data_IF_198012402980
#
_entry.id   IF_198012402980
#
_cell.length_a   1.000
_cell.length_b   1.000
_cell.length_c   1.000
_cell.angle_alpha   90.00
_cell.angle_beta   90.00
_cell.angle_gamma   90.00
#
_symmetry.space_group_name_H-M   'P 1'
#
loop_
_entity.id
_entity.type
_entity.pdbx_description
1 polymer ?
#
# COMPACT_ATOMS: atom_id res chain seq x y z
N UNK A 1 26.79 -9.00 33.84
CA UNK A 1 26.03 -7.69 34.22
C UNK A 1 25.77 -7.19 32.70
N UNK A 2 25.03 -6.91 32.28
CA UNK A 2 24.65 -6.38 30.94
C UNK A 2 25.17 -4.86 30.77
N UNK A 3 25.98 -4.30 29.66
CA UNK A 3 26.54 -3.39 29.49
C UNK A 3 25.66 -2.30 29.37
N UNK A 4 25.92 -1.33 29.58
CA UNK A 4 24.32 -0.11 29.32
C UNK A 4 24.46 0.48 27.93
N UNK A 5 23.47 1.21 27.82
CA UNK A 5 24.03 1.99 26.29
C UNK A 5 24.63 2.97 26.33
N UNK A 6 25.05 3.50 26.97
CA UNK A 6 26.05 4.67 26.78
C UNK A 6 27.66 3.96 27.04
N UNK A 7 27.87 2.43 27.82
CA UNK A 7 28.59 2.31 27.76
C UNK A 7 29.10 1.01 26.45
N UNK A 8 28.13 0.76 25.44
CA UNK A 8 27.57 0.76 24.32
C UNK A 8 28.22 1.38 23.59
N UNK A 9 27.97 2.56 23.57
CA UNK A 9 28.69 3.78 23.01
C UNK A 9 29.78 3.99 22.90
N UNK A 10 30.35 3.80 23.71
CA UNK A 10 31.81 4.25 24.55
C UNK A 10 32.95 3.37 23.78
N UNK A 11 32.27 2.05 23.61
CA UNK A 11 32.95 0.37 23.16
C UNK A 11 33.09 0.74 21.89
N UNK A 12 32.22 1.05 21.13
CA UNK A 12 32.02 1.27 19.85
C UNK A 12 33.15 2.06 19.14
N UNK A 13 33.66 3.49 19.87
CA UNK A 13 34.76 4.92 19.73
C UNK A 13 35.94 4.10 19.23
N UNK A 14 36.06 2.81 20.05
CA UNK A 14 38.12 2.06 19.64
C UNK A 14 37.59 0.87 19.41
N UNK A 15 38.44 0.50 18.25
CA UNK A 15 38.42 -0.69 17.66
C UNK A 15 38.73 -2.12 18.10
N UNK A 16 39.54 -2.01 19.15
CA UNK A 16 39.54 -2.98 20.16
C UNK A 16 38.92 -3.98 21.35
N UNK A 17 37.69 -2.43 21.50
CA UNK A 17 36.69 -3.04 22.17
C UNK A 17 35.70 -3.27 21.25
N UNK A 18 35.56 -3.07 20.09
CA UNK A 18 34.93 -3.01 19.21
C UNK A 18 34.69 -4.28 18.53
N UNK A 19 35.93 -5.20 18.70
CA UNK A 19 35.97 -6.11 18.21
C UNK A 19 35.85 -7.49 19.19
N UNK A 20 35.81 -7.06 20.46
CA UNK A 20 35.15 -7.79 21.58
C UNK A 20 33.83 -7.37 21.64
N UNK A 21 32.84 -6.69 21.15
CA UNK A 21 31.62 -6.93 20.92
C UNK A 21 30.93 -8.14 20.00
N UNK A 22 31.84 -8.26 18.82
CA UNK A 22 31.55 -9.21 17.91
C UNK A 22 31.14 -8.61 16.69
N UNK A 23 31.12 -7.43 16.71
CA UNK A 23 30.55 -6.34 15.86
C UNK A 23 31.60 -5.92 14.40
N UNK A 24 31.39 -6.77 13.42
CA UNK A 24 32.02 -6.49 11.88
C UNK A 24 32.03 -4.73 11.62
N UNK A 25 32.04 -4.14 12.28
CA UNK A 25 32.07 -2.62 12.01
C UNK A 25 33.41 -2.12 11.56
N UNK A 26 33.64 -1.25 10.62
CA UNK A 26 34.82 -0.49 10.26
C UNK A 26 34.86 0.64 11.07
N UNK A 27 35.84 1.50 10.92
CA UNK A 27 35.85 3.05 11.95
C UNK A 27 34.84 3.64 11.17
N UNK A 28 35.00 4.08 10.08
CA UNK A 28 33.89 4.92 9.35
C UNK A 28 32.88 4.66 9.69
N UNK A 29 32.19 3.38 9.80
CA UNK A 29 30.62 2.87 9.73
C UNK A 29 30.67 3.07 11.16
N UNK A 30 31.91 2.79 12.91
CA UNK A 30 31.12 2.98 13.85
C UNK A 30 30.88 4.55 14.21
N UNK A 31 31.39 5.81 13.35
CA UNK A 31 31.49 6.90 13.38
C UNK A 31 29.89 7.12 12.74
N UNK A 32 29.99 6.50 11.98
CA UNK A 32 28.27 7.08 11.09
C UNK A 32 27.34 6.61 12.07
N UNK A 33 27.57 5.51 12.62
CA UNK A 33 26.36 4.79 13.92
C UNK A 33 26.41 5.98 15.05
N UNK A 34 27.41 6.43 15.38
CA UNK A 34 27.05 7.03 16.68
C UNK A 34 26.96 8.76 16.37
N UNK A 35 26.77 8.99 15.65
CA UNK A 35 26.30 9.99 14.54
C UNK A 35 24.81 10.44 14.50
N UNK A 36 24.21 8.81 14.55
CA UNK A 36 22.70 9.43 14.33
C UNK A 36 22.00 8.04 15.64
N UNK A 37 21.62 8.67 16.89
CA UNK A 37 20.95 8.33 17.99
C UNK A 37 20.04 7.44 18.00
N UNK A 38 19.19 7.26 16.33
CA UNK A 38 18.14 6.40 16.27
C UNK A 38 19.10 5.03 15.64
N UNK A 39 20.17 5.09 14.56
CA UNK A 39 21.01 3.88 14.27
C UNK A 39 21.79 3.36 15.63
N UNK A 40 22.78 4.13 16.50
CA UNK A 40 22.69 3.84 17.73
C UNK A 40 22.27 3.01 18.45
N UNK A 41 21.08 3.01 18.91
CA UNK A 41 19.69 2.25 19.72
C UNK A 41 19.36 1.27 18.82
N UNK A 42 19.13 0.91 17.38
CA UNK A 42 19.16 -0.23 16.85
C UNK A 42 20.13 -0.90 16.89
N UNK A 43 21.39 -0.30 16.37
CA UNK A 43 22.60 -1.97 16.76
C UNK A 43 23.01 -1.97 17.77
N UNK A 44 22.38 -1.32 19.13
CA UNK A 44 22.45 -1.96 20.56
C UNK A 44 21.59 -3.24 20.75
N UNK A 45 20.10 -2.66 20.43
CA UNK A 45 18.98 -3.81 20.42
C UNK A 45 19.79 -5.03 19.87
N UNK A 46 19.81 -4.97 18.70
CA UNK A 46 20.99 -6.02 17.96
C UNK A 46 21.93 -6.40 18.06
N UNK A 47 23.02 -5.81 19.08
CA UNK A 47 23.75 -6.70 19.98
C UNK A 47 23.28 -7.44 21.05
N UNK A 48 22.78 -6.85 21.49
CA UNK A 48 21.60 -7.57 22.84
C UNK A 48 20.98 -8.86 22.94
N UNK A 49 20.18 -9.17 21.14
CA UNK A 49 19.58 -10.08 20.95
C UNK A 49 20.76 -11.07 20.79
N UNK A 50 21.96 -10.68 19.78
CA UNK A 50 23.18 -11.64 19.48
C UNK A 50 24.35 -12.22 20.92
N UNK A 51 23.53 -11.52 22.16
CA UNK A 51 24.78 -11.62 23.02
C UNK A 51 23.63 -12.42 24.15
N UNK A 52 22.75 -13.46 24.30
CA UNK A 52 22.22 -13.58 25.25
C UNK A 52 22.74 -13.99 26.58
N UNK A 53 24.28 -14.29 26.75
CA UNK A 53 24.67 -15.28 27.81
C UNK A 53 25.03 -13.22 28.34
N UNK A 54 24.30 -12.25 28.45
CA UNK A 54 24.74 -11.27 28.95
C UNK A 54 23.40 -10.52 29.80
N UNK A 55 21.77 -11.44 29.57
CA UNK A 55 20.93 -10.95 30.94
C UNK A 55 20.56 -12.36 31.19
N UNK A 56 21.31 -13.35 30.98
CA UNK A 56 20.72 -14.27 32.64
C UNK A 56 20.67 -13.82 33.83
N UNK A 57 19.48 -13.78 34.57
CA UNK A 57 19.43 -13.97 35.78
C UNK A 57 20.31 -15.29 36.57
N UNK A 58 21.05 -14.81 37.64
CA UNK A 58 21.45 -16.37 38.53
C UNK A 58 19.90 -17.23 38.45
N UNK A 59 20.17 -18.57 38.33
CA UNK A 59 18.52 -19.20 38.22
C UNK A 59 18.48 -19.34 39.78
N UNK A 60 17.12 -19.44 40.00
CA UNK A 60 17.15 -19.13 41.44
C UNK A 60 17.28 -20.68 42.13
N UNK A 61 17.60 -21.53 43.56
CA UNK A 61 18.53 -22.62 43.45
C UNK A 61 16.62 -22.83 43.73
N UNK A 62 16.80 -23.90 43.47
CA UNK A 62 15.59 -24.54 43.60
C UNK A 62 14.89 -24.85 45.08
N UNK A 63 13.58 -24.35 45.35
CA UNK A 63 13.19 -24.94 46.42
C UNK A 63 12.94 -26.03 47.33
N UNK A 64 14.00 -26.07 48.27
CA UNK A 64 13.45 -27.44 49.00
C UNK A 64 12.39 -28.02 49.99
N UNK A 65 11.31 -28.78 48.51
CA UNK A 65 10.37 -29.28 49.59
C UNK A 65 10.51 -29.69 50.56
N UNK A 66 9.08 -28.83 52.08
CA UNK A 66 9.03 -29.20 53.00
C UNK A 66 8.14 -30.50 52.92
N UNK A 67 8.27 -31.41 53.55
CA UNK A 67 6.44 -32.24 53.35
C UNK A 67 5.66 -32.03 54.41
N UNK A 68 5.40 -31.12 54.84
CA UNK A 68 4.64 -30.55 55.57
C UNK A 68 3.74 -29.65 55.75
N UNK A 69 3.24 -29.64 54.42
CA UNK A 69 1.29 -28.50 54.82
C UNK A 69 0.65 -29.32 53.43
N UNK A 70 -0.43 -30.04 54.44
CA UNK A 70 -1.61 -29.91 53.80
C UNK A 70 -2.74 -29.38 53.60
N UNK A 71 -3.57 -30.01 52.23
CA UNK A 71 -4.69 -29.83 52.18
C UNK A 71 -5.24 -28.10 52.07
N UNK A 72 -5.35 -27.90 50.93
CA UNK A 72 -6.94 -27.12 50.62
C UNK A 72 -7.35 -27.57 49.56
N UNK A 73 -8.37 -28.15 49.13
CA UNK A 73 -9.66 -28.85 47.91
C UNK A 73 -9.59 -27.51 46.58
N UNK A 74 -9.41 -27.95 45.94
CA UNK A 74 -9.77 -27.06 44.65
C UNK A 74 -10.79 -27.68 44.44
N UNK A 75 -11.77 -26.64 43.82
CA UNK A 75 -13.74 -26.96 43.42
C UNK A 75 -12.99 -26.86 41.74
N UNK A 76 -13.64 -28.39 40.98
CA UNK A 76 -14.14 -28.14 40.13
C UNK A 76 -13.43 -27.75 38.50
N UNK A 77 -12.81 -28.67 38.04
CA UNK A 77 -12.52 -28.81 36.12
C UNK A 77 -13.91 -29.03 35.49
N UNK A 78 -14.36 -27.89 35.32
CA UNK A 78 -15.26 -27.90 34.40
C UNK A 78 -15.01 -28.25 32.91
N UNK A 79 -14.70 -29.36 32.13
CA UNK A 79 -14.61 -29.35 30.85
C UNK A 79 -15.15 -28.87 30.13
N UNK A 80 -14.90 -27.58 29.13
CA UNK A 80 -15.75 -27.30 28.23
C UNK A 80 -15.49 -28.06 27.02
N UNK A 81 -16.74 -28.11 26.47
CA UNK A 81 -17.20 -28.92 25.32
C UNK A 81 -16.73 -27.16 24.25
N UNK A 82 -15.91 -28.12 23.40
CA UNK A 82 -16.06 -27.42 22.00
C UNK A 82 -17.38 -27.92 21.03
N UNK A 83 -17.94 -26.84 20.53
CA UNK A 83 -18.50 -26.89 19.88
C UNK A 83 -18.95 -25.47 18.96
N UNK A 84 -19.33 -25.53 17.50
CA UNK A 84 -18.79 -24.99 16.25
C UNK A 84 -19.41 -23.59 15.78
N UNK A 85 -18.48 -22.37 15.55
CA UNK A 85 -19.33 -21.49 14.49
C UNK A 85 -20.67 -21.67 14.12
N UNK A 86 -21.76 -21.01 13.62
CA UNK A 86 -22.22 -21.24 12.84
C UNK A 86 -21.89 -19.32 12.40
N UNK A 87 -21.54 -18.95 11.44
CA UNK A 87 -21.67 -17.86 10.74
C UNK A 87 -21.87 -17.83 9.77
N UNK A 88 -23.30 -17.09 9.23
CA UNK A 88 -23.93 -16.97 7.87
C UNK A 88 -25.17 -16.14 8.38
N UNK A 89 -25.26 -15.40 9.05
CA UNK A 89 -26.09 -13.85 9.01
C UNK A 89 -26.44 -12.90 8.15
N UNK A 90 -26.86 -12.71 7.08
CA UNK A 90 -27.49 -12.09 5.65
C UNK A 90 -27.37 -11.02 5.86
N UNK A 91 -26.46 -10.35 5.20
CA UNK A 91 -26.18 -8.81 5.04
C UNK A 91 -27.59 -8.45 3.81
N UNK A 92 -28.34 -7.46 4.33
CA UNK A 92 -29.27 -7.02 3.24
C UNK A 92 -28.56 -6.49 1.97
N UNK A 93 -29.03 -6.81 0.65
CA UNK A 93 -29.07 -6.00 -0.21
C UNK A 93 -29.44 -4.70 -1.03
N UNK A 94 -28.85 -3.35 -0.75
CA UNK A 94 -29.67 -2.34 -1.56
C UNK A 94 -29.82 -2.46 -2.79
N UNK A 95 -30.91 -1.82 -3.82
CA UNK A 95 -31.56 -1.55 -4.78
C UNK A 95 -30.99 -0.37 -5.14
N UNK A 96 -30.28 -0.25 -6.20
CA UNK A 96 -29.96 0.51 -7.40
C UNK A 96 -30.94 0.29 -8.58
N UNK A 97 -31.66 1.60 -9.25
CA UNK A 97 -32.55 0.96 -10.15
C UNK A 97 -31.94 1.21 -11.71
N UNK A 98 -32.29 0.57 -12.66
CA UNK A 98 -32.01 0.86 -14.02
C UNK A 98 -32.15 1.81 -14.89
N UNK A 99 -30.89 1.60 -15.85
CA UNK A 99 -31.50 2.12 -17.55
C UNK A 99 -31.29 0.94 -18.31
N UNK A 100 -32.42 1.28 -19.19
CA UNK A 100 -32.93 0.03 -20.05
C UNK A 100 -32.15 0.30 -21.15
N UNK A 101 -31.69 -0.05 -22.03
CA UNK A 101 -31.32 0.13 -23.26
C UNK A 101 -32.16 -1.09 -23.91
N UNK A 102 -33.23 -0.81 -25.21
CA UNK A 102 -33.70 -1.45 -25.59
C UNK A 102 -32.69 -1.68 -27.37
N UNK A 103 -33.19 -2.68 -27.90
CA UNK A 103 -32.96 -2.85 -28.82
C UNK A 103 -33.61 -2.08 -30.03
N UNK A 104 -32.99 -1.59 -31.31
CA UNK A 104 -33.61 -1.56 -32.58
C UNK A 104 -32.85 -0.72 -33.74
N UNK A 105 -32.51 -1.73 -34.67
CA UNK A 105 -32.55 -1.33 -35.70
C UNK A 105 -33.89 -1.65 -36.32
N UNK A 106 -34.49 -1.34 -37.28
CA UNK A 106 -33.52 -0.97 -38.71
C UNK A 106 -34.38 0.23 -39.46
N UNK A 107 -33.55 0.59 -40.99
CA UNK A 107 -34.14 1.47 -42.16
C UNK A 107 -34.85 3.08 -41.48
N UNK A 108 -34.41 3.44 -42.39
CA UNK A 108 -34.22 4.12 -43.98
C UNK A 108 -34.58 5.56 -44.18
N UNK A 109 -33.70 5.92 -45.81
CA UNK A 109 -34.22 6.71 -46.40
C UNK A 109 -33.00 7.22 -47.10
N UNK A 110 -33.31 7.39 -48.69
CA UNK A 110 -32.60 8.31 -49.97
C UNK A 110 -32.44 9.76 -49.51
N UNK A 111 -31.08 9.84 -49.74
CA UNK A 111 -31.16 11.76 -50.36
C UNK A 111 -30.35 11.62 -51.83
N UNK A 112 -31.12 11.33 -52.77
CA UNK A 112 -30.85 11.69 -54.21
C UNK A 112 -30.64 13.61 -54.26
N UNK A 113 -29.37 14.17 -54.74
CA UNK A 113 -29.12 15.44 -54.83
C UNK A 113 -28.73 15.56 -56.58
N UNK A 114 -29.54 16.29 -57.34
CA UNK A 114 -29.03 16.52 -58.22
C UNK A 114 -28.42 17.84 -58.62
N UNK A 115 -27.18 17.80 -59.89
CA UNK A 115 -26.90 19.09 -60.73
C UNK A 115 -27.45 20.25 -60.28
N UNK A 116 -26.64 21.41 -60.72
CA UNK A 116 -26.38 21.78 -61.91
C UNK A 116 -25.04 22.90 -61.92
N UNK A 117 -24.56 22.81 -63.74
CA UNK A 117 -23.96 23.82 -64.07
C UNK A 117 -22.85 23.63 -65.09
N UNK A 118 -23.19 23.13 -66.54
CA UNK A 118 -23.69 24.64 -67.27
C UNK A 118 -22.25 25.06 -67.88
N UNK A 119 -21.67 24.60 -68.87
CA UNK A 119 -21.10 25.89 -70.00
C UNK A 119 -20.90 25.00 -71.34
N UNK A 120 -21.50 24.94 -72.18
CA UNK A 120 -21.66 24.38 -73.68
C UNK A 120 -20.34 25.84 -74.22
N UNK A 121 -20.01 25.73 -75.51
CA UNK A 121 -20.69 26.19 -76.66
C UNK A 121 -19.92 25.09 -77.73
N UNK A 122 -21.07 25.27 -78.83
CA UNK A 122 -20.50 24.33 -79.60
C UNK A 122 -20.28 25.33 -81.32
N UNK A 123 -19.49 24.96 -82.28
CA UNK A 123 -19.81 25.45 -83.52
C UNK A 123 -19.57 24.41 -84.32
N UNK A 124 -19.81 24.03 -85.29
CA UNK A 124 -20.04 23.51 -86.46
C UNK A 124 -19.28 24.17 -87.41
N UNK A 125 -18.16 23.64 -88.24
CA UNK A 125 -18.16 23.87 -89.93
C UNK A 125 -16.77 22.99 -90.29
N UNK A 126 -17.57 22.26 -91.18
CA UNK A 126 -16.51 21.03 -91.84
C UNK A 126 -16.01 21.75 -92.85
N UNK A 127 -14.97 21.68 -93.68
CA UNK A 127 -14.47 21.13 -94.71
C UNK A 127 -13.27 20.44 -95.08
N UNK A 128 -12.65 19.21 -95.97
CA UNK A 128 -12.46 18.46 -96.18
C UNK A 128 -12.12 19.16 -97.68
N UNK A 129 -10.68 18.75 -98.58
CA UNK A 129 -9.04 18.56 -97.90
C UNK A 129 -8.21 19.13 -98.85
N UNK A 130 -7.17 19.47 -98.74
CA UNK A 130 -5.88 19.03 -100.04
C UNK A 130 -4.65 18.90 -99.54
N UNK A 131 -3.74 17.85 -100.62
CA UNK A 131 -2.91 16.93 -99.96
C UNK A 131 -1.58 18.07 -99.90
N UNK A 132 -0.57 17.42 -99.26
CA UNK A 132 0.78 16.92 -100.13
C UNK A 132 1.87 16.81 -98.69
N UNK A 133 2.13 15.51 -98.30
CA UNK A 133 3.58 15.79 -97.34
C UNK A 133 4.60 16.11 -98.21
N UNK A 134 5.55 15.71 -97.40
CA UNK A 134 6.72 14.98 -97.48
C UNK A 134 6.80 14.53 -95.82
N UNK A 135 7.18 13.11 -95.82
CA UNK A 135 7.52 12.48 -94.12
C UNK A 135 8.38 12.80 -93.46
N UNK A 136 7.77 12.79 -91.88
CA UNK A 136 9.22 12.12 -91.49
C UNK A 136 8.72 11.18 -89.98
N UNK A 137 9.17 9.98 -90.56
CA UNK A 137 8.59 8.51 -89.66
C UNK A 137 8.55 8.33 -88.06
N UNK A 138 8.63 9.57 -87.69
CA UNK A 138 8.62 9.74 -86.00
C UNK A 138 8.08 10.28 -85.60
N UNK A 139 6.55 11.42 -86.14
CA UNK A 139 6.21 11.66 -85.43
C UNK A 139 4.68 10.80 -84.27
N UNK A 140 4.79 9.98 -84.74
CA UNK A 140 3.81 8.72 -83.97
C UNK A 140 5.01 8.14 -82.30
N UNK A 141 5.96 7.97 -82.94
CA UNK A 141 6.99 7.78 -81.40
C UNK A 141 6.80 8.29 -80.86
N UNK A 142 6.95 9.94 -81.27
CA UNK A 142 6.83 11.02 -80.11
C UNK A 142 5.30 11.32 -79.42
N UNK A 143 4.35 11.19 -80.23
CA UNK A 143 3.34 11.14 -79.31
C UNK A 143 2.96 9.68 -78.59
N UNK A 144 3.15 8.38 -78.77
CA UNK A 144 3.75 7.61 -77.70
C UNK A 144 4.21 7.63 -76.91
N UNK A 145 5.51 8.55 -76.77
CA UNK A 145 6.40 8.37 -75.49
C UNK A 145 5.78 9.88 -74.83
N UNK A 146 5.13 10.77 -75.52
CA UNK A 146 4.66 11.62 -74.96
C UNK A 146 3.49 11.28 -73.79
N UNK A 147 2.53 10.46 -74.47
CA UNK A 147 1.39 9.79 -73.63
C UNK A 147 1.88 8.26 -72.54
N UNK A 148 3.18 7.69 -72.93
CA UNK A 148 3.85 6.96 -71.92
C UNK A 148 4.52 7.46 -71.02
N UNK A 149 4.75 9.02 -71.52
CA UNK A 149 5.52 10.13 -70.03
C UNK A 149 4.21 10.99 -69.28
N UNK A 150 3.30 10.85 -69.85
CA UNK A 150 1.91 11.70 -68.99
C UNK A 150 1.51 10.25 -68.26
N UNK A 151 1.44 9.07 -68.44
CA UNK A 151 1.03 8.26 -67.96
C UNK A 151 1.24 7.70 -66.51
N UNK A 152 3.33 7.68 -66.76
CA UNK A 152 4.30 7.75 -65.63
C UNK A 152 4.26 8.56 -64.57
N UNK A 153 3.97 10.15 -65.21
CA UNK A 153 3.87 11.18 -64.46
C UNK A 153 2.43 11.13 -63.21
N UNK A 154 1.27 10.47 -64.47
CA UNK A 154 0.70 10.58 -63.62
C UNK A 154 0.15 9.33 -62.21
N UNK A 155 0.90 8.68 -62.59
CA UNK A 155 1.30 7.37 -61.63
C UNK A 155 2.11 7.68 -60.43
N UNK A 156 3.11 8.47 -60.63
CA UNK A 156 4.06 9.25 -59.92
C UNK A 156 3.12 10.66 -58.99
N UNK A 157 2.51 11.54 -59.88
CA UNK A 157 1.89 12.37 -59.13
C UNK A 157 0.70 11.49 -57.98
N UNK A 158 -0.08 10.22 -58.22
CA UNK A 158 -0.76 9.57 -57.64
C UNK A 158 -0.37 8.79 -55.66
N UNK A 159 0.99 8.38 -56.38
CA UNK A 159 1.87 7.74 -55.49
C UNK A 159 2.50 9.01 -54.54
N UNK A 160 2.65 10.45 -54.98
CA UNK A 160 2.96 11.25 -53.72
C UNK A 160 1.85 12.01 -52.71
N UNK A 161 0.48 11.82 -53.67
CA UNK A 161 -0.47 12.38 -52.88
C UNK A 161 -1.28 11.52 -52.50
N UNK A 162 -0.78 10.10 -52.48
CA UNK A 162 -1.42 9.14 -51.57
C UNK A 162 -0.53 8.88 -50.46
N UNK A 163 0.90 9.36 -50.20
CA UNK A 163 1.91 9.65 -49.11
C UNK A 163 1.39 11.11 -48.72
N UNK A 164 1.45 12.02 -49.26
CA UNK A 164 1.13 13.10 -48.41
C UNK A 164 -0.08 13.45 -47.60
N UNK A 165 -1.29 12.84 -48.02
CA UNK A 165 -2.73 12.71 -47.62
C UNK A 165 -2.87 11.43 -46.99
N UNK A 166 -1.52 10.89 -46.54
CA UNK A 166 -2.05 9.83 -45.06
C UNK A 166 -2.14 10.41 -43.70
N UNK A 167 -2.94 9.93 -43.33
CA UNK A 167 -3.29 10.68 -42.04
C UNK A 167 -3.18 9.22 -41.07
N UNK A 168 -2.10 9.56 -40.18
CA UNK A 168 -1.48 9.19 -39.28
C UNK A 168 -2.36 9.65 -37.43
N UNK A 169 -2.65 8.41 -37.05
CA UNK A 169 -3.34 8.43 -35.60
C UNK A 169 -3.10 7.33 -34.91
N UNK A 170 -2.51 7.60 -33.35
CA UNK A 170 -2.27 6.48 -32.14
C UNK A 170 -3.49 6.10 -32.47
N UNK A 171 -3.36 4.81 -32.41
CA UNK A 171 -4.40 3.28 -31.99
C UNK A 171 -4.33 2.59 -30.71
N UNK A 172 -4.94 3.19 -29.68
CA UNK A 172 -4.55 2.21 -28.34
C UNK A 172 -5.06 0.78 -28.21
N UNK A 173 -4.45 -0.66 -28.41
CA UNK A 173 -4.83 -1.80 -28.87
C UNK A 173 -4.95 -2.48 -27.17
N UNK A 174 -4.48 -1.97 -26.11
CA UNK A 174 -4.54 -2.44 -24.62
C UNK A 174 -4.12 -1.01 -23.99
N UNK A 175 -5.85 -0.42 -23.34
CA UNK A 175 -6.10 0.69 -22.64
C UNK A 175 -4.65 0.75 -21.70
N UNK A 176 -4.37 1.67 -20.85
CA UNK A 176 -3.95 1.62 -19.76
C UNK A 176 -4.62 1.25 -18.72
N UNK A 177 -3.85 0.42 -17.79
CA UNK A 177 -4.14 -0.23 -16.70
C UNK A 177 -3.56 0.48 -15.71
N UNK A 178 -4.56 0.87 -14.86
CA UNK A 178 -4.36 1.70 -13.74
C UNK A 178 -3.74 0.66 -12.71
N UNK A 179 -2.89 1.24 -11.75
CA UNK A 179 -2.83 0.59 -10.62
C UNK A 179 -4.02 0.14 -9.54
N UNK A 180 -4.14 -0.98 -9.34
CA UNK A 180 -4.49 -1.17 -7.91
C UNK A 180 -4.31 -1.15 -6.50
N UNK A 181 -4.85 -1.17 -5.44
CA UNK A 181 -4.46 -1.34 -4.25
C UNK A 181 -5.00 -2.01 -3.43
N UNK A 182 -4.61 -2.44 -2.44
CA UNK A 182 -5.09 -3.37 -1.29
C UNK A 182 -4.87 -2.64 0.20
N UNK A 183 -5.97 -3.48 0.81
CA UNK A 183 -5.59 -2.59 2.50
C UNK A 183 -4.90 -3.51 3.43
N UNK A 184 -3.66 -3.27 4.14
CA UNK A 184 -2.72 -4.23 5.03
C UNK A 184 -3.07 -3.60 6.12
N UNK A 185 -3.16 -4.22 7.08
CA UNK A 185 -3.05 -4.10 8.80
C UNK A 185 -2.01 -4.22 9.15
N UNK A 186 -1.37 -3.05 9.60
CA UNK A 186 0.17 -3.27 10.78
C UNK A 186 0.11 -2.98 11.60
N UNK A 187 1.38 -3.44 12.56
CA UNK A 187 1.43 -2.80 13.95
C UNK A 187 2.04 -0.97 14.04
N UNK A 188 1.61 -0.46 14.56
CA UNK A 188 2.26 0.87 14.80
C UNK A 188 3.32 1.01 15.68
N UNK A 189 3.43 -0.24 16.92
CA UNK A 189 4.55 -0.15 17.58
C UNK A 189 4.22 0.61 18.99
N UNK A 190 3.13 1.14 18.98
CA UNK A 190 2.43 1.67 19.75
C UNK A 190 1.21 0.71 21.07
N UNK A 191 1.04 0.81 21.62
CA UNK A 191 0.08 0.16 22.59
C UNK A 191 -1.32 1.33 23.05
N UNK A 192 -2.19 0.74 23.08
CA UNK A 192 -3.37 1.06 23.82
C UNK A 192 -3.98 0.23 25.10
N UNK A 193 -4.22 1.39 26.43
CA UNK A 193 -4.29 0.66 27.46
C UNK A 193 -5.67 1.04 27.94
N UNK A 194 -6.65 -0.01 28.52
CA UNK A 194 -7.95 0.07 28.93
C UNK A 194 -7.79 -0.03 30.09
N UNK A 195 -9.07 0.57 31.02
CA UNK A 195 -9.00 0.16 32.38
C UNK A 195 -10.86 -0.56 32.42
N UNK A 196 -11.06 -1.88 32.70
CA UNK A 196 -12.24 -2.33 33.61
C UNK A 196 -12.81 -1.90 34.17
N UNK A 197 -13.93 -2.29 35.19
CA UNK A 197 -14.49 -1.86 36.08
C UNK A 197 -13.99 -3.05 37.19
N UNK A 198 -13.34 -4.04 37.25
CA UNK A 198 -12.77 -4.98 38.73
C UNK A 198 -11.60 -4.41 39.06
N UNK A 199 -11.83 -3.75 40.53
CA UNK A 199 -10.76 -3.78 41.35
C UNK A 199 -9.35 -5.18 41.81
N UNK A 200 -9.08 -4.83 41.14
CA UNK A 200 -7.79 -5.61 41.79
C UNK A 200 -7.75 -6.03 43.21
N UNK A 201 -7.95 -4.61 43.75
CA UNK A 201 -8.29 -4.71 45.04
C UNK A 201 -9.61 -5.46 45.80
N UNK A 202 -9.84 -5.71 47.32
CA UNK A 202 -10.62 -6.50 47.76
C UNK A 202 -11.11 -5.67 49.22
N UNK A 203 -12.29 -5.38 49.59
CA UNK A 203 -12.54 -4.89 51.24
C UNK A 203 -11.88 -5.95 51.97
N UNK A 204 -11.06 -5.51 53.24
CA UNK A 204 -10.52 -6.56 54.39
C UNK A 204 -9.00 -6.64 53.60
N UNK A 205 -8.56 -6.58 52.70
CA UNK A 205 -7.20 -6.83 52.10
C UNK A 205 -6.49 -5.92 52.77
N UNK A 206 -5.12 -6.25 52.93
CA UNK A 206 -3.43 -5.06 53.50
C UNK A 206 -3.90 -4.07 52.79
N UNK A 207 -3.72 -2.60 52.98
CA UNK A 207 -3.71 -1.72 52.46
C UNK A 207 -2.05 -1.48 51.45
N UNK A 208 -1.12 -2.02 52.01
CA UNK A 208 0.04 -2.19 51.30
C UNK A 208 0.09 -3.35 49.88
N UNK A 209 -0.94 -4.52 50.52
CA UNK A 209 -1.08 -5.67 49.31
C UNK A 209 -1.68 -4.86 48.36
N UNK A 210 -2.91 -4.16 48.25
CA UNK A 210 -3.77 -3.57 47.77
C UNK A 210 -2.92 -2.58 46.51
N UNK A 211 -2.05 -1.92 47.44
CA UNK A 211 -1.04 -0.54 46.05
C UNK A 211 -0.16 -1.78 45.52
N UNK A 212 0.14 -2.44 45.89
CA UNK A 212 1.34 -3.72 45.20
C UNK A 212 0.68 -4.37 44.04
N UNK A 213 -0.80 -4.80 44.30
CA UNK A 213 -1.29 -5.24 43.16
C UNK A 213 -1.52 -4.31 41.75
N UNK A 214 -1.96 -2.72 42.31
CA UNK A 214 -1.75 -1.64 41.92
C UNK A 214 -0.43 -1.43 41.17
N UNK A 215 0.15 -1.17 41.64
CA UNK A 215 1.83 -1.15 40.90
C UNK A 215 1.95 -2.13 40.14
N UNK A 216 1.33 -3.64 40.57
CA UNK A 216 2.03 -4.66 39.49
C UNK A 216 0.99 -4.25 38.13
N UNK A 217 -0.56 -3.67 38.00
CA UNK A 217 -1.04 -3.61 37.24
C UNK A 217 -0.50 -2.72 35.94
N UNK A 218 -0.16 -1.65 36.74
CA UNK A 218 0.88 -0.43 36.12
C UNK A 218 1.91 -0.58 35.21
N UNK A 219 2.77 -1.68 35.59
CA UNK A 219 3.83 -2.24 35.64
C UNK A 219 3.57 -3.03 34.09
N UNK A 220 2.60 -4.21 34.26
CA UNK A 220 2.24 -4.82 33.39
C UNK A 220 1.77 -4.28 32.09
N UNK A 221 1.14 -3.28 32.66
CA UNK A 221 -0.03 -2.92 30.92
C UNK A 221 0.42 -1.11 30.87
N UNK A 222 1.72 -0.59 31.14
CA UNK A 222 1.84 0.83 31.15
C UNK A 222 3.65 1.00 31.01
N UNK A 223 4.28 0.52 32.06
CA UNK A 223 5.85 0.97 32.21
C UNK A 223 6.35 -0.12 30.56
N UNK A 224 7.78 0.29 30.42
CA UNK A 224 8.60 0.24 29.09
C UNK A 224 7.92 0.24 27.77
N UNK A 225 6.83 0.21 27.30
CA UNK A 225 6.38 0.48 26.21
C UNK A 225 5.65 1.63 25.66
N UNK A 226 5.79 1.93 24.32
CA UNK A 226 5.48 3.42 23.88
C UNK A 226 3.13 3.54 23.74
N UNK A 227 3.30 4.19 24.15
CA UNK A 227 1.48 4.37 24.57
C UNK A 227 0.64 5.31 23.43
N UNK A 228 -0.49 4.99 22.99
CA UNK A 228 -1.14 5.94 22.70
C UNK A 228 -1.39 6.94 23.23
N UNK A 229 -2.02 8.41 23.22
CA UNK A 229 -2.04 9.61 23.86
C UNK A 229 -2.76 9.20 25.17
N UNK A 230 -4.67 8.51 24.53
CA UNK A 230 -5.19 8.44 25.79
C UNK A 230 -4.84 7.11 26.67
N UNK A 231 -4.01 6.04 26.30
CA UNK A 231 -4.06 5.16 26.93
C UNK A 231 -2.60 6.30 27.66
N UNK A 232 -1.54 6.52 27.41
CA UNK A 232 -0.75 7.77 28.60
C UNK A 232 -1.45 8.57 29.49
N UNK A 233 -2.57 8.91 29.18
CA UNK A 233 -3.54 9.68 30.07
C UNK A 233 -3.68 9.16 31.40
N UNK A 234 -4.78 7.55 31.01
CA UNK A 234 -4.99 6.70 31.60
C UNK A 234 -4.00 5.84 32.79
N UNK A 235 -2.78 5.67 32.23
CA UNK A 235 -1.81 5.12 32.61
C UNK A 235 -0.85 6.21 33.67
N UNK A 236 -1.49 8.27 33.41
CA UNK A 236 -0.42 8.84 34.21
C UNK A 236 -1.28 8.59 35.32
N UNK A 237 -2.92 9.11 35.33
CA UNK A 237 -4.19 8.95 36.11
C UNK A 237 -3.51 8.00 37.30
N UNK A 238 -3.84 6.56 36.68
CA UNK A 238 -3.60 5.19 37.46
C UNK A 238 -2.26 5.30 38.46
N UNK A 239 -1.03 6.34 38.12
CA UNK A 239 0.18 6.15 38.92
C UNK A 239 -0.01 7.26 39.63
N UNK A 240 -1.08 8.49 39.14
CA UNK A 240 -1.25 9.29 40.48
C UNK A 240 -2.50 8.48 41.78
N UNK A 241 -3.03 7.85 41.22
CA UNK A 241 -3.79 7.03 42.33
C UNK A 241 -2.92 6.51 43.13
N UNK A 242 -2.09 5.49 42.56
CA UNK A 242 -1.25 4.87 43.56
C UNK A 242 -0.26 5.51 44.43
N UNK A 243 -0.22 7.17 44.11
CA UNK A 243 1.46 7.53 44.88
C UNK A 243 0.01 8.20 45.91
N UNK A 244 -0.95 8.94 45.79
CA UNK A 244 -2.04 9.15 46.37
C UNK A 244 -2.35 7.89 47.53
N UNK A 245 -2.69 7.05 47.41
CA UNK A 245 -2.61 5.59 48.28
C UNK A 245 -1.56 5.22 48.92
N UNK A 246 -0.19 5.58 48.54
CA UNK A 246 1.00 5.38 49.24
C UNK A 246 0.93 6.57 50.07
N UNK A 247 0.73 8.14 49.62
CA UNK A 247 0.46 9.21 50.34
C UNK A 247 -0.66 9.07 52.11
N UNK A 248 -1.23 8.09 51.62
CA UNK A 248 -2.55 8.07 52.58
C UNK A 248 -1.63 6.84 53.78
N UNK A 249 -1.04 6.44 53.24
CA UNK A 249 -0.44 4.68 54.11
C UNK A 249 0.82 4.70 55.42
N UNK A 250 0.93 6.05 54.92
CA UNK A 250 2.10 5.98 56.35
C UNK A 250 2.08 5.94 57.74
N UNK A 251 0.89 5.17 58.00
CA UNK A 251 0.38 5.01 59.47
C UNK A 251 -0.28 3.73 60.18
N UNK A 252 0.21 2.81 59.88
CA UNK A 252 0.14 1.14 60.26
C UNK A 252 -1.15 0.13 59.90
N UNK A 253 -1.54 -0.89 60.54
CA UNK A 253 -2.18 -2.01 59.92
C UNK A 253 -3.58 -1.55 59.22
N UNK A 254 -3.30 -0.83 57.64
CA UNK A 254 -4.80 -0.25 57.53
C UNK A 254 -5.26 -1.54 56.43
N UNK A 255 -6.58 -1.68 56.07
CA UNK A 255 -7.36 -2.31 55.63
C UNK A 255 -8.23 -1.91 54.51
N UNK A 256 -8.29 -1.94 53.34
CA UNK A 256 -9.38 -1.26 52.44
C UNK A 256 -10.75 -1.42 52.92
N UNK A 257 -11.20 -0.02 52.95
CA UNK A 257 -12.25 0.35 53.44
C UNK A 257 -13.80 -0.33 52.00
N UNK A 258 -13.17 0.38 51.22
CA UNK A 258 -13.87 0.81 50.10
C UNK A 258 -12.97 0.43 49.30
N UNK A 259 -13.60 -0.61 47.90
CA UNK A 259 -12.89 -0.62 46.56
C UNK A 259 -12.74 0.49 45.75
N UNK A 260 -12.20 1.12 45.34
CA UNK A 260 -12.17 2.10 44.55
C UNK A 260 -12.40 2.32 43.13
N UNK A 261 -12.37 3.34 42.35
CA UNK A 261 -13.07 3.29 40.86
C UNK A 261 -11.99 2.88 40.35
N UNK A 262 -10.14 2.56 40.64
CA UNK A 262 -9.75 1.71 39.75
C UNK A 262 -10.19 0.63 39.18
N UNK A 263 -10.07 0.08 37.74
CA UNK A 263 -10.18 -1.35 37.17
C UNK A 263 -8.45 -2.02 36.96
N UNK A 264 -8.65 -3.43 36.98
CA UNK A 264 -7.56 -3.83 36.42
C UNK A 264 -7.19 -3.51 34.52
N UNK A 265 -6.07 -3.28 34.44
CA UNK A 265 -5.41 -2.14 33.39
C UNK A 265 -5.23 -3.83 32.35
N UNK A 266 -5.75 -3.44 30.84
CA UNK A 266 -5.82 -4.18 30.17
C UNK A 266 -5.12 -3.28 28.42
N UNK A 267 -4.18 -4.09 28.00
CA UNK A 267 -3.27 -3.65 27.31
C UNK A 267 -2.84 -3.94 25.47
N UNK A 268 -3.81 -3.31 24.41
CA UNK A 268 -3.61 -4.02 23.56
C UNK A 268 -2.79 -3.24 22.24
N UNK A 269 -2.13 -3.57 21.41
CA UNK A 269 -1.58 -3.19 20.53
C UNK A 269 -2.55 -2.33 19.53
N UNK A 270 -2.03 -0.89 19.23
CA UNK A 270 -2.67 -0.26 18.71
C UNK A 270 -2.19 -0.94 17.05
N UNK A 271 -3.34 -1.02 15.95
CA UNK A 271 -3.30 -1.85 15.07
C UNK A 271 -3.38 -0.30 14.06
N UNK A 272 -2.74 0.07 13.00
CA UNK A 272 -3.70 1.02 11.68
C UNK A 272 -3.48 0.37 10.20
N UNK A 273 -3.84 0.81 9.48
CA UNK A 273 -4.07 0.43 8.13
C UNK A 273 -3.45 1.28 7.52
N UNK A 274 -2.83 0.40 6.14
CA UNK A 274 -1.70 1.57 4.70
C UNK A 274 -2.48 0.59 3.70
N UNK A 275 -2.80 1.46 2.73
CA UNK A 275 -2.72 1.12 1.03
C UNK A 275 -1.60 0.81 0.73
N UNK A 276 -1.10 -0.62 0.15
CA UNK A 276 -0.36 -0.75 -0.69
C UNK A 276 -0.56 -1.50 -2.01
N UNK A 277 0.42 -1.03 -2.80
CA UNK A 277 0.63 -0.84 -4.16
C UNK A 277 0.81 -2.30 -4.53
N UNK A 278 -0.17 -2.94 -5.75
CA UNK A 278 -0.50 -4.21 -6.34
C UNK A 278 1.26 -4.49 -7.13
N UNK A 279 1.22 -3.00 -7.32
CA UNK A 279 2.40 -2.93 -8.63
C UNK A 279 1.97 -3.11 -10.19
N UNK A 280 0.96 -3.26 -10.27
CA UNK A 280 0.13 -3.72 -11.42
C UNK A 280 0.25 -2.94 -12.48
N UNK A 281 0.43 -1.78 -12.21
CA UNK A 281 0.19 -0.26 -13.39
C UNK A 281 0.52 -1.12 -14.86
N UNK A 282 0.44 -1.04 -15.85
CA UNK A 282 0.58 -1.06 -17.30
C UNK A 282 0.58 0.34 -17.92
N UNK A 283 1.11 0.64 -18.75
CA UNK A 283 1.13 1.44 -19.75
C UNK A 283 0.51 1.48 -20.90
N UNK A 284 -0.71 2.37 -21.34
CA UNK A 284 -1.30 2.09 -22.53
C UNK A 284 -0.33 1.68 -23.69
N UNK A 285 -0.73 0.41 -24.13
CA UNK A 285 0.17 -0.42 -25.23
C UNK A 285 -0.52 0.44 -26.69
N UNK A 286 -0.15 1.27 -27.78
CA UNK A 286 -0.13 1.92 -28.78
C UNK A 286 0.50 1.66 -30.20
N UNK A 287 -0.33 1.42 -30.82
CA UNK A 287 0.71 1.53 -32.44
C UNK A 287 0.12 3.07 -33.28
N UNK A 288 1.18 2.89 -34.56
CA UNK A 288 0.62 4.16 -35.26
C UNK A 288 0.10 3.50 -36.58
N UNK A 289 -1.56 3.84 -36.24
CA UNK A 289 -2.15 3.29 -37.55
C UNK A 289 -2.52 4.42 -38.50
N UNK A 290 -2.05 3.65 -40.03
CA UNK A 290 -2.15 5.04 -41.27
C UNK A 290 -3.08 4.92 -42.23
N UNK A 291 -3.78 5.78 -42.32
CA UNK A 291 -5.20 5.89 -43.62
C UNK A 291 -4.47 6.73 -44.43
N UNK A 292 -4.21 5.80 -45.92
CA UNK A 292 -4.27 6.39 -47.08
C UNK A 292 -5.56 6.76 -48.25
N UNK A 293 -5.10 7.74 -48.23
CA UNK A 293 -6.53 7.74 -49.20
C UNK A 293 -7.92 8.07 -48.73
N UNK A 294 -7.93 8.29 -47.24
CA UNK A 294 -9.11 8.12 -46.72
C UNK A 294 -9.40 6.74 -46.52
N UNK A 295 -9.26 5.39 -47.14
CA UNK A 295 -10.05 4.25 -46.91
C UNK A 295 -9.22 3.04 -47.55
N UNK A 296 -7.53 3.21 -47.55
CA UNK A 296 -6.90 2.22 -47.28
C UNK A 296 -5.89 2.36 -46.15
N UNK A 297 -6.20 0.79 -45.42
CA UNK A 297 -5.52 0.83 -44.26
C UNK A 297 -6.58 0.83 -42.93
N UNK A 298 -5.91 0.65 -41.53
CA UNK A 298 -6.86 0.94 -40.63
C UNK A 298 -7.27 2.33 -40.20
N UNK A 299 -8.77 2.40 -40.58
CA UNK A 299 -9.05 3.57 -41.00
C UNK A 299 -10.61 3.81 -39.83
N UNK A 300 -9.76 2.70 -38.54
CA UNK A 300 -11.11 3.29 -37.50
C UNK A 300 -10.50 2.88 -36.09
#
# INVERSE_FOLDING_TARGET
MAMSFEEFCSALWRADTRGALGIGLTDDEAQQVLADPATAQNWYAYWLSTNPEVVAPPAPAAPVVDPYAATAPYPGSEQFPTAPYPGAEQHPTMPYPAEQFAGAAPTSAAAASAYPGAMQPAAAGGYAPTASAPATKRTGLWVTLSILGALLLIVVIVVVAAFATARHWTKTDVPEQQETFHSEDYKTGRYDVTMDATSPCWVDQGWTDCINLLVAQYNGACADVTLTEDASTLCTSYLAEIDRMKSEGDGGDYVVVTVGGFGSLHRTEEMATRQVSNNDHRDAVTHEAVCYLGFLGECS
#
